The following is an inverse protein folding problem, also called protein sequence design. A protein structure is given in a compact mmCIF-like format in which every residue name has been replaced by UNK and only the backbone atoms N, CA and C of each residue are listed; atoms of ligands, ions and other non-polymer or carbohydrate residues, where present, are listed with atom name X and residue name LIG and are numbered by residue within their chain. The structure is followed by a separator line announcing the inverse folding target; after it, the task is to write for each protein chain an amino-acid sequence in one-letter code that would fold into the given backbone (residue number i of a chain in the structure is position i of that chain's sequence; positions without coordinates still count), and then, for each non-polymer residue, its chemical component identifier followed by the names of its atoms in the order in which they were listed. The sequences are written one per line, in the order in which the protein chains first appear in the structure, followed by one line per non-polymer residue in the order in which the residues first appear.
data_IF_653688669243
#
_entry.id   IF_653688669243
#
_cell.length_a   1.000
_cell.length_b   1.000
_cell.length_c   1.000
_cell.angle_alpha   90.00
_cell.angle_beta   90.00
_cell.angle_gamma   90.00
#
_symmetry.space_group_name_H-M   'P 1'
#
loop_
_entity.id
_entity.type
_entity.pdbx_description
1 polymer ?
#
# COMPACT_ATOMS: atom_id res chain seq x y z
N UNK A 1 -24.77 -2.45 1.89
CA UNK A 1 -23.70 -3.05 2.68
C UNK A 1 -23.85 -2.03 3.86
N UNK A 2 -23.53 -2.24 5.14
CA UNK A 2 -23.42 -1.60 6.23
C UNK A 2 -21.70 -1.35 6.52
N UNK A 3 -21.44 -0.21 6.56
CA UNK A 3 -20.03 0.32 6.69
C UNK A 3 -18.96 -0.46 8.13
N UNK A 4 -18.35 -1.87 7.71
CA UNK A 4 -18.01 -2.53 8.66
C UNK A 4 -16.66 -2.20 9.21
N UNK A 5 -15.93 -2.91 9.56
CA UNK A 5 -14.14 -2.58 9.54
C UNK A 5 -13.77 -2.81 8.52
N UNK A 6 -13.85 -3.47 7.47
CA UNK A 6 -13.40 -3.71 6.15
C UNK A 6 -13.44 -2.85 5.52
N UNK A 7 -14.27 -1.84 5.32
CA UNK A 7 -15.15 -0.87 4.89
C UNK A 7 -13.93 0.51 5.19
N UNK A 8 -13.27 0.46 6.33
CA UNK A 8 -12.46 1.20 6.78
C UNK A 8 -11.31 1.44 5.85
N UNK A 9 -10.99 0.33 5.23
CA UNK A 9 -10.00 -0.01 4.09
C UNK A 9 -10.10 0.77 2.81
N UNK A 10 -11.26 0.96 2.68
CA UNK A 10 -11.58 1.71 1.57
C UNK A 10 -11.47 1.09 0.10
N UNK A 11 -11.85 -0.01 0.02
CA UNK A 11 -11.54 -1.18 -0.82
C UNK A 11 -12.92 -0.55 -1.97
N UNK A 12 -11.92 -0.73 -3.50
CA UNK A 12 -12.85 -0.22 -4.42
C UNK A 12 -12.60 -1.25 -5.30
N UNK A 13 -13.78 -0.89 -6.00
CA UNK A 13 -13.65 -1.69 -7.21
C UNK A 13 -12.46 -1.99 -8.28
N UNK A 14 -11.90 -2.89 -8.61
CA UNK A 14 -12.24 -4.19 -9.58
C UNK A 14 -12.99 -5.19 -8.13
N UNK A 15 -12.53 -5.25 -7.01
CA UNK A 15 -12.52 -6.30 -5.96
C UNK A 15 -13.23 -5.58 -4.54
N UNK A 16 -14.62 -6.42 -4.95
CA UNK A 16 -15.39 -5.94 -3.62
C UNK A 16 -14.71 -6.08 -2.17
N UNK A 17 -15.51 -5.88 -1.06
CA UNK A 17 -14.70 -6.31 0.26
C UNK A 17 -15.09 -7.38 0.94
N UNK A 18 -16.71 -8.55 0.16
CA UNK A 18 -16.46 -9.18 0.22
C UNK A 18 -14.79 -10.42 -0.47
N UNK A 19 -14.68 -10.12 -1.49
CA UNK A 19 -13.83 -10.78 -2.23
C UNK A 19 -12.13 -10.40 -1.23
N UNK A 20 -11.92 -8.71 -1.04
CA UNK A 20 -10.91 -8.54 -0.27
C UNK A 20 -10.77 -9.21 1.17
N UNK A 21 -12.01 -9.20 1.74
CA UNK A 21 -11.63 -9.42 3.51
C UNK A 21 -10.74 -10.90 3.33
N UNK A 22 -10.62 -12.18 2.63
CA UNK A 22 -10.39 -12.96 3.08
C UNK A 22 -8.49 -13.03 2.56
N UNK A 23 -8.36 -11.73 1.78
CA UNK A 23 -7.08 -11.44 0.94
C UNK A 23 -6.14 -11.15 2.20
N UNK A 24 -7.06 -9.90 3.18
CA UNK A 24 -6.48 -9.14 3.63
C UNK A 24 -6.11 -10.28 4.85
N UNK A 25 -7.33 -10.64 5.26
CA UNK A 25 -6.74 -11.93 6.64
C UNK A 25 -6.11 -12.69 6.54
N UNK A 26 -5.31 -13.23 5.40
CA UNK A 26 -4.61 -14.04 4.97
C UNK A 26 -3.34 -13.51 4.98
N UNK A 27 -3.63 -12.40 4.85
CA UNK A 27 -2.09 -11.53 4.75
C UNK A 27 -1.57 -10.62 5.69
N UNK A 28 -2.67 -11.08 6.87
CA UNK A 28 -2.59 -10.72 8.56
C UNK A 28 -2.67 -8.88 8.24
N UNK A 29 -3.71 -8.41 7.59
CA UNK A 29 -3.58 -6.90 7.41
C UNK A 29 -2.18 -6.27 7.00
N UNK A 30 -1.66 -6.67 6.54
CA UNK A 30 -0.42 -6.34 6.54
C UNK A 30 0.05 -6.21 4.68
N UNK A 31 0.24 -5.26 4.72
CA UNK A 31 1.20 -4.45 3.05
C UNK A 31 2.34 -5.37 2.63
N UNK A 32 1.58 -6.51 1.58
CA UNK A 32 3.30 -7.31 1.50
C UNK A 32 4.31 -6.97 0.84
N UNK A 33 3.88 -5.44 0.24
CA UNK A 33 5.62 -4.93 0.17
C UNK A 33 6.11 -4.02 0.56
N UNK A 34 5.85 -3.17 1.75
CA UNK A 34 6.39 -2.21 2.72
C UNK A 34 6.09 -2.41 4.57
N UNK A 35 5.17 -4.10 4.43
CA UNK A 35 5.05 -4.43 5.74
C UNK A 35 3.89 -3.65 6.54
N UNK A 36 3.40 -2.13 6.27
CA UNK A 36 2.17 -1.74 7.07
C UNK A 36 1.30 -2.30 7.81
N UNK A 37 1.20 -2.59 8.81
CA UNK A 37 0.61 -2.70 9.40
C UNK A 37 -1.22 -2.12 9.67
N UNK A 38 -2.24 -2.59 8.75
CA UNK A 38 -3.41 -2.05 9.05
C UNK A 38 -4.26 -2.09 9.91
N UNK A 39 -3.86 -2.91 11.17
CA UNK A 39 -4.28 -2.70 12.35
C UNK A 39 -3.71 -1.88 13.28
N UNK A 40 -2.62 -1.14 12.72
CA UNK A 40 -1.57 -0.22 14.04
C UNK A 40 -2.59 0.85 13.91
N UNK A 41 -3.09 1.48 13.21
CA UNK A 41 -4.36 2.74 13.09
C UNK A 41 -5.11 2.77 12.88
N UNK A 42 -6.23 3.98 13.38
CA UNK A 42 -7.54 3.82 11.68
C UNK A 42 -6.79 3.68 10.82
N UNK A 43 -5.73 5.21 10.54
CA UNK A 43 -4.76 5.57 9.32
C UNK A 43 -4.04 4.65 8.57
N UNK A 44 -4.07 3.80 9.07
CA UNK A 44 -3.33 2.44 8.55
C UNK A 44 -4.11 1.81 7.68
N UNK A 45 -5.66 1.44 8.71
CA UNK A 45 -6.25 0.92 8.03
C UNK A 45 -7.20 1.60 6.90
N UNK A 46 -6.76 2.80 6.54
CA UNK A 46 -7.53 3.83 5.67
C UNK A 46 -7.16 3.11 4.46
N UNK A 47 -5.34 2.95 4.71
CA UNK A 47 -4.20 3.20 3.64
C UNK A 47 -4.65 1.53 3.06
N UNK A 48 -4.86 0.35 3.40
CA UNK A 48 -4.76 -0.77 2.79
C UNK A 48 -5.98 -1.13 1.84
N UNK A 49 -5.59 -1.79 0.99
CA UNK A 49 -6.34 -2.35 -0.28
C UNK A 49 -5.68 -3.59 -0.53
N UNK A 50 -6.40 -3.84 -1.56
CA UNK A 50 -5.20 -5.45 -2.56
C UNK A 50 -5.27 -5.01 -3.80
N UNK A 51 -3.89 -5.36 -4.21
CA UNK A 51 -3.39 -5.40 -5.25
C UNK A 51 -3.23 -6.70 -6.54
N UNK A 52 -3.30 -6.49 -7.25
CA UNK A 52 -3.09 -7.45 -8.71
C UNK A 52 -1.87 -7.56 -8.65
N UNK A 53 -1.34 -8.80 -8.55
CA UNK A 53 0.27 -8.90 -8.63
C UNK A 53 0.38 -8.59 -10.30
N UNK A 54 -0.57 -9.68 -11.10
CA UNK A 54 -0.27 -8.98 -12.76
C UNK A 54 -1.45 -8.01 -12.42
N UNK A 55 -1.11 -7.15 -13.09
CA UNK A 55 -2.36 -5.85 -13.15
C UNK A 55 -3.07 -6.63 -14.23
N UNK A 56 -4.47 -5.69 -13.93
CA UNK A 56 -6.01 -5.91 -14.85
C UNK A 56 -5.37 -5.86 -16.30
N UNK A 57 -4.45 -4.55 -16.16
CA UNK A 57 -4.22 -4.51 -17.27
C UNK A 57 -3.89 -5.39 -18.63
N UNK A 58 -2.77 -5.94 -17.97
CA UNK A 58 -1.91 -7.49 -18.36
C UNK A 58 -2.62 -8.52 -18.40
N UNK A 59 -4.10 -8.83 -18.09
CA UNK A 59 -5.16 -9.48 -18.03
C UNK A 59 -4.89 -10.61 -17.00
N UNK A 60 -4.33 -9.86 -15.72
CA UNK A 60 -4.02 -10.74 -14.34
C UNK A 60 -5.59 -10.95 -14.08
N UNK A 61 -5.71 -12.13 -13.10
CA UNK A 61 -7.14 -12.70 -12.63
C UNK A 61 -7.47 -12.05 -11.25
N UNK A 62 -8.64 -12.57 -11.06
CA UNK A 62 -9.44 -11.72 -10.01
C UNK A 62 -9.22 -13.10 -8.80
N UNK A 63 -7.81 -13.45 -8.56
CA UNK A 63 -8.05 -14.95 -8.05
C UNK A 63 -7.29 -14.97 -6.63
N UNK A 64 -7.21 -15.62 -5.49
CA UNK A 64 -6.12 -15.23 -4.62
C UNK A 64 -4.75 -15.52 -4.89
N UNK A 65 -4.81 -16.04 -6.03
CA UNK A 65 -3.09 -16.85 -6.10
C UNK A 65 -2.38 -14.98 -6.63
N UNK A 66 -3.31 -14.47 -7.14
CA UNK A 66 -2.65 -13.10 -7.81
C UNK A 66 -3.26 -11.81 -7.12
N UNK A 67 -4.07 -12.16 -5.59
CA UNK A 67 -4.52 -10.76 -5.43
C UNK A 67 -3.48 -10.81 -3.63
N UNK A 68 -3.12 -9.79 -3.50
CA UNK A 68 -2.44 -9.69 -1.81
C UNK A 68 -2.85 -8.42 -1.34
N UNK A 69 -2.68 -8.13 -0.36
CA UNK A 69 -2.82 -7.03 0.84
C UNK A 69 -1.96 -6.29 0.03
N UNK A 70 -2.38 -4.93 0.46
CA UNK A 70 -1.45 -3.65 -0.40
C UNK A 70 -1.77 -2.64 -0.04
N UNK A 71 -1.14 -1.22 0.71
CA UNK A 71 -1.02 -0.16 0.88
C UNK A 71 -1.22 0.52 -0.48
N UNK A 72 -2.07 1.38 -0.26
CA UNK A 72 -2.33 2.41 -1.27
C UNK A 72 -1.17 3.15 -2.23
N UNK A 73 -0.07 3.55 -1.05
CA UNK A 73 1.18 3.94 -2.01
C UNK A 73 2.08 3.18 -2.49
N UNK A 74 1.89 2.17 -2.51
CA UNK A 74 2.96 0.80 -2.74
C UNK A 74 2.41 0.56 -3.99
N UNK A 75 0.57 0.42 -3.97
CA UNK A 75 -0.40 0.14 -4.91
C UNK A 75 0.48 0.87 -6.11
N UNK A 76 0.26 2.06 -6.15
CA UNK A 76 0.49 3.22 -7.07
C UNK A 76 1.99 3.51 -7.46
N UNK A 77 2.83 3.04 -6.55
CA UNK A 77 4.22 2.94 -7.08
C UNK A 77 4.74 2.06 -8.15
N UNK A 78 3.81 0.48 -7.55
CA UNK A 78 3.93 -0.65 -8.60
C UNK A 78 3.05 -0.72 -9.72
N UNK A 79 2.27 0.43 -9.96
CA UNK A 79 1.83 0.70 -11.43
C UNK A 79 1.34 -0.47 -11.60
N UNK A 80 1.31 -0.56 -13.16
CA UNK A 80 0.70 -1.42 -13.85
C UNK A 80 1.67 -1.98 -14.76
N UNK A 81 2.94 -2.01 -14.02
CA UNK A 81 3.96 -2.80 -14.67
C UNK A 81 3.39 -4.66 -14.60
N UNK A 82 4.32 -5.31 -15.63
CA UNK A 82 4.05 -6.75 -15.38
C UNK A 82 5.72 -7.44 -14.34
N UNK A 83 5.83 -7.84 -13.07
CA UNK A 83 7.31 -8.09 -12.86
C UNK A 83 7.05 -9.65 -12.92
N UNK A 84 8.41 -9.92 -13.01
CA UNK A 84 8.72 -11.66 -12.69
C UNK A 84 7.89 -12.41 -11.33
N UNK A 85 7.66 -11.82 -10.61
CA UNK A 85 7.60 -12.44 -9.09
C UNK A 85 6.94 -11.24 -8.19
N UNK A 86 6.01 -11.59 -7.51
CA UNK A 86 6.33 -10.92 -6.15
C UNK A 86 7.37 -10.35 -5.71
N UNK A 87 8.23 -10.89 -5.52
CA UNK A 87 9.71 -10.40 -4.98
C UNK A 87 9.69 -9.51 -5.63
N UNK A 88 10.09 -9.55 -7.17
CA UNK A 88 10.70 -8.34 -8.14
C UNK A 88 9.98 -7.04 -8.10
N UNK A 89 8.48 -7.26 -7.70
CA UNK A 89 7.77 -6.23 -7.56
C UNK A 89 8.14 -5.26 -6.21
N UNK A 90 8.32 -6.56 -5.39
CA UNK A 90 8.61 -5.73 -3.73
C UNK A 90 9.76 -5.14 -3.62
N UNK A 91 10.47 -5.68 -4.81
CA UNK A 91 11.83 -4.70 -4.33
C UNK A 91 12.03 -3.43 -5.27
N UNK A 92 11.09 -3.59 -6.69
CA UNK A 92 11.09 -1.96 -6.98
C UNK A 92 10.67 -1.09 -6.45
N UNK A 93 9.36 -1.62 -5.46
CA UNK A 93 8.43 -0.34 -4.74
C UNK A 93 9.33 -0.36 -3.87
N UNK A 94 10.17 -1.31 -2.88
CA UNK A 94 11.18 -0.76 -1.68
C UNK A 94 12.10 0.61 -2.05
N UNK A 95 12.76 0.11 -3.33
CA UNK A 95 13.90 1.26 -3.95
C UNK A 95 13.36 2.16 -3.99
N UNK A 96 11.97 2.63 -4.72
CA UNK A 96 11.36 3.64 -4.98
C UNK A 96 10.67 4.20 -3.76
N UNK A 97 10.48 3.63 -3.06
CA UNK A 97 9.45 4.23 -1.69
C UNK A 97 10.69 4.95 -0.96
N UNK A 98 12.39 4.28 -0.96
CA UNK A 98 13.99 4.95 -0.81
C UNK A 98 13.98 6.13 -1.24
N UNK A 99 13.67 5.89 -2.22
CA UNK A 99 14.23 7.20 -2.89
C UNK A 99 13.60 8.36 -2.73
N UNK A 100 11.75 8.08 -2.82
CA UNK A 100 10.83 9.34 -2.04
C UNK A 100 11.42 9.74 -1.37
N UNK A 101 11.64 8.99 -0.36
CA UNK A 101 11.78 9.47 1.28
C UNK A 101 13.15 10.15 1.40
N UNK A 102 14.13 9.67 0.78
CA UNK A 102 15.33 10.53 0.55
C UNK A 102 14.87 12.16 -0.24
N UNK A 103 13.88 12.53 -1.11
CA UNK A 103 13.51 13.64 -1.82
C UNK A 103 12.74 14.32 -0.90
N UNK A 104 11.84 13.36 -0.49
CA UNK A 104 11.07 14.64 0.69
C UNK A 104 12.12 14.90 1.93
N UNK A 105 12.68 14.19 2.13
CA UNK A 105 13.88 14.44 3.32
C UNK A 105 14.41 15.92 2.92
N UNK A 106 14.61 15.80 2.00
CA UNK A 106 16.45 16.61 1.57
C UNK A 106 15.19 18.17 1.05
N UNK A 107 13.63 17.85 0.70
CA UNK A 107 12.78 18.73 0.67
C UNK A 107 12.15 19.70 1.41
N UNK A 108 11.82 18.82 2.86
CA UNK A 108 11.54 19.51 4.13
C UNK A 108 12.19 19.36 5.32
N UNK A 109 13.80 19.48 4.68
CA UNK A 109 14.76 19.88 5.95
C UNK A 109 14.19 20.82 6.66
N UNK A 110 13.85 21.58 7.84
CA UNK A 110 13.93 22.59 8.02
C UNK A 110 15.42 22.90 8.97
N UNK A 111 15.67 24.37 8.34
CA UNK A 111 16.95 25.15 9.37
C UNK A 111 16.59 24.83 10.72
N UNK A 112 18.10 24.75 11.69
CA UNK A 112 18.14 24.75 13.04
C UNK A 112 17.29 25.78 13.56
N UNK A 113 18.01 26.96 13.33
CA UNK A 113 17.45 27.94 13.75
C UNK A 113 15.92 28.30 13.66
N UNK A 114 15.39 28.28 12.46
CA UNK A 114 13.91 28.07 12.03
C UNK A 114 13.19 27.12 13.45
N UNK A 115 13.53 26.31 13.04
CA UNK A 115 12.59 24.55 14.00
C UNK A 115 12.97 25.52 15.74
N UNK A 116 14.00 26.41 16.03
CA UNK A 116 14.18 26.31 17.49
C UNK A 116 12.72 27.55 17.63
N UNK A 117 13.26 28.00 16.62
CA UNK A 117 12.20 29.79 16.57
C UNK A 117 10.82 29.13 16.83
N UNK A 118 10.29 28.23 16.13
CA UNK A 118 8.90 27.77 15.63
C UNK A 118 8.84 26.98 17.24
N UNK A 119 9.51 26.53 17.68
CA UNK A 119 9.46 25.88 18.96
C UNK A 119 9.28 26.98 20.91
N UNK A 120 9.39 28.02 20.11
CA UNK A 120 9.71 28.72 21.37
C UNK A 120 8.42 29.79 21.38
#
# INVERSE_FOLDING_TARGET
MPLSLMNFSLVEAPVTVKEALPILERDDYCCRYCGLDGRASFENALMMTVDFVVPRAHKGKKTPENLVACCKPCNAIKGTKVYSSIEEAKAHVLATREKLRQSWEAKTERPKAKTMAAKA
#
